data_IF_348118222717
#
_entry.id   IF_348118222717
#
_cell.length_a   1.000
_cell.length_b   1.000
_cell.length_c   1.000
_cell.angle_alpha   90.00
_cell.angle_beta   90.00
_cell.angle_gamma   90.00
#
_symmetry.space_group_name_H-M   'P 1'
#
loop_
_entity.id
_entity.type
_entity.pdbx_description
1 polymer ?
#
# COMPACT_ATOMS: atom_id res chain seq x y z
N UNK A 1 5.39 -9.27 17.51
CA UNK A 1 3.89 -8.80 17.30
C UNK A 1 3.91 -8.15 16.07
N UNK A 2 2.53 -8.18 15.89
CA UNK A 2 2.35 -7.57 14.22
C UNK A 2 2.33 -5.77 14.68
N UNK A 3 2.94 -4.99 14.15
CA UNK A 3 2.86 -3.48 14.17
C UNK A 3 1.96 -2.76 13.63
N UNK A 4 0.63 -2.10 13.96
CA UNK A 4 -0.29 -2.19 13.43
C UNK A 4 -0.04 -0.74 13.12
N UNK A 5 -0.16 -0.36 11.95
CA UNK A 5 0.18 1.49 11.10
C UNK A 5 -1.29 1.95 11.41
N UNK A 6 -1.76 3.00 11.74
CA UNK A 6 -2.53 4.05 11.16
C UNK A 6 -2.77 4.61 10.01
N UNK A 7 -3.84 5.26 9.73
CA UNK A 7 -4.02 6.28 8.79
C UNK A 7 -2.54 7.11 8.06
N UNK A 8 -2.47 7.40 9.29
CA UNK A 8 -1.05 8.80 9.76
C UNK A 8 -0.37 8.20 9.44
N UNK A 9 0.23 6.88 9.96
CA UNK A 9 1.36 6.27 9.63
C UNK A 9 1.75 6.14 8.21
N UNK A 10 0.86 5.15 7.27
CA UNK A 10 0.66 5.33 6.01
C UNK A 10 1.72 6.75 5.35
N UNK A 11 1.36 7.95 5.87
CA UNK A 11 1.96 9.24 5.35
C UNK A 11 3.49 9.05 5.39
N UNK A 12 3.70 8.60 6.65
CA UNK A 12 5.19 8.09 6.78
C UNK A 12 5.99 7.36 6.23
N UNK A 13 5.50 6.03 5.85
CA UNK A 13 5.93 5.65 4.67
C UNK A 13 5.78 5.73 3.56
N UNK A 14 5.71 6.97 2.91
CA UNK A 14 6.04 7.66 1.70
C UNK A 14 4.64 7.82 0.92
N UNK A 15 3.34 6.93 1.14
CA UNK A 15 2.15 7.09 1.24
C UNK A 15 1.33 8.12 1.44
N UNK A 16 1.58 9.62 0.31
CA UNK A 16 0.57 10.95 0.86
C UNK A 16 -0.88 10.66 0.38
N UNK A 17 -1.30 9.27 0.36
CA UNK A 17 -2.72 9.90 -0.14
C UNK A 17 -3.65 10.13 0.87
N UNK A 18 -5.15 10.44 0.33
CA UNK A 18 -6.33 11.16 0.99
C UNK A 18 -7.15 9.67 1.58
N UNK A 19 -7.63 10.12 2.61
CA UNK A 19 -8.39 8.64 3.23
C UNK A 19 -9.24 8.13 1.54
N UNK A 20 -9.98 9.34 1.16
CA UNK A 20 -10.69 8.71 -0.22
C UNK A 20 -10.12 7.76 -1.23
N UNK A 21 -8.71 8.17 -1.26
CA UNK A 21 -7.68 8.12 -2.52
C UNK A 21 -8.15 6.28 -2.06
N UNK A 22 -7.69 6.39 -0.64
CA UNK A 22 -6.78 4.44 0.11
C UNK A 22 -8.15 3.90 0.25
N UNK A 23 -9.22 4.45 0.28
CA UNK A 23 -10.20 3.89 0.32
C UNK A 23 -11.05 3.22 -1.15
N UNK A 24 -11.01 4.29 -2.29
CA UNK A 24 -11.05 3.54 -3.99
C UNK A 24 -10.03 3.14 -4.14
N UNK A 25 -8.75 2.94 -3.77
CA UNK A 25 -7.75 1.83 -4.00
C UNK A 25 -8.29 0.39 -3.25
N UNK A 26 -8.42 0.54 -2.07
CA UNK A 26 -9.07 -0.65 -1.60
C UNK A 26 -10.38 -1.62 -1.90
N UNK A 27 -10.96 -0.46 -2.32
CA UNK A 27 -12.38 -1.10 -3.50
C UNK A 27 -12.40 -1.54 -4.97
N UNK A 28 -10.51 -0.91 -4.99
CA UNK A 28 -10.14 -1.46 -6.68
C UNK A 28 -9.15 -3.14 -6.54
N UNK A 29 -9.00 -3.45 -5.24
CA UNK A 29 -8.41 -4.05 -5.04
C UNK A 29 -7.03 -3.79 -4.69
N UNK A 30 -6.44 -2.84 -5.30
CA UNK A 30 -5.50 -1.81 -5.56
C UNK A 30 -4.31 -1.69 -4.36
N UNK A 31 -4.74 -1.69 -3.36
CA UNK A 31 -4.67 -1.63 -1.60
C UNK A 31 -4.46 -2.74 -0.39
N UNK A 32 -3.76 -2.55 0.56
CA UNK A 32 -4.23 -3.74 1.39
C UNK A 32 -5.45 -3.07 2.14
N UNK A 33 -6.33 -4.28 2.49
CA UNK A 33 -7.23 -3.86 3.24
C UNK A 33 -7.31 -3.61 4.78
N UNK A 34 -7.88 -2.53 5.22
CA UNK A 34 -7.94 -2.48 6.89
C UNK A 34 -8.48 -2.98 7.58
N UNK A 35 -7.65 -3.55 8.86
CA UNK A 35 -8.36 -4.12 9.15
C UNK A 35 -9.11 -3.44 10.77
N UNK A 36 -10.74 -3.66 11.07
CA UNK A 36 -11.24 -3.12 11.74
C UNK A 36 -11.32 -3.23 13.11
N UNK A 37 -10.87 -2.15 13.65
CA UNK A 37 -10.69 -2.68 15.14
C UNK A 37 -11.65 -2.01 16.07
N UNK A 38 -12.48 -1.19 15.53
CA UNK A 38 -13.68 -0.74 16.07
C UNK A 38 -14.12 0.96 15.76
N UNK A 39 -15.41 1.51 15.91
CA UNK A 39 -15.75 2.75 14.78
C UNK A 39 -14.81 3.50 14.44
N UNK A 40 -14.83 3.61 12.76
CA UNK A 40 -13.77 4.53 12.44
C UNK A 40 -12.15 4.07 12.67
N UNK A 41 -11.60 3.13 12.97
CA UNK A 41 -10.09 2.84 13.75
C UNK A 41 -10.06 1.89 12.99
N UNK A 42 -9.69 2.05 11.39
CA UNK A 42 -8.94 1.48 10.11
C UNK A 42 -7.53 1.20 10.67
N UNK A 43 -7.07 0.23 10.87
CA UNK A 43 -5.55 -0.47 11.08
C UNK A 43 -4.72 -0.82 9.65
N UNK A 44 -3.60 -1.05 9.53
CA UNK A 44 -3.19 -1.86 8.71
C UNK A 44 -1.75 -2.81 8.90
N UNK A 45 -1.56 -3.60 8.71
CA UNK A 45 -0.11 -4.57 9.10
C UNK A 45 0.90 -3.55 8.50
N UNK A 46 2.18 -3.66 8.92
CA UNK A 46 3.33 -3.23 8.57
C UNK A 46 3.34 -3.97 7.47
N UNK A 47 3.81 -5.13 7.55
CA UNK A 47 4.31 -5.75 6.43
C UNK A 47 3.49 -6.05 5.30
N UNK A 48 2.35 -6.15 5.53
CA UNK A 48 1.11 -5.83 3.93
C UNK A 48 1.77 -4.55 3.33
N UNK A 49 2.23 -3.48 4.16
CA UNK A 49 2.28 -2.38 3.32
C UNK A 49 3.42 -2.02 2.87
N UNK A 50 4.37 -2.80 3.72
CA UNK A 50 6.03 -2.67 3.04
C UNK A 50 6.49 -4.09 1.80
N UNK A 51 5.73 -5.23 1.79
CA UNK A 51 5.23 -6.01 0.62
C UNK A 51 4.31 -5.08 -0.51
N UNK A 52 3.32 -4.05 -0.19
CA UNK A 52 2.74 -3.56 -0.74
C UNK A 52 3.74 -2.93 -1.94
N UNK A 53 4.35 -1.96 -1.17
CA UNK A 53 5.67 -0.85 -1.79
C UNK A 53 6.36 -1.69 -3.10
N UNK A 54 7.04 -2.87 -2.20
CA UNK A 54 7.92 -3.81 -2.67
C UNK A 54 7.34 -4.33 -3.90
N UNK A 55 6.30 -4.78 -4.18
CA UNK A 55 5.84 -5.36 -5.11
C UNK A 55 5.16 -4.43 -5.90
N UNK A 56 5.30 -3.08 -5.77
CA UNK A 56 5.01 -2.00 -6.64
C UNK A 56 6.44 -1.47 -7.44
N UNK A 57 7.49 -1.77 -6.63
CA UNK A 57 8.91 -1.46 -7.28
C UNK A 57 9.53 -2.86 -7.90
N UNK A 58 9.29 -3.87 -7.78
CA UNK A 58 9.59 -5.05 -8.67
C UNK A 58 8.67 -4.99 -9.80
N UNK A 59 7.21 -4.73 -9.70
CA UNK A 59 6.56 -4.50 -10.57
C UNK A 59 7.02 -2.99 -12.08
N UNK A 60 7.75 -2.07 -11.19
CA UNK A 60 8.10 -0.85 -12.23
C UNK A 60 9.61 -1.03 -12.53
N UNK A 61 10.39 -2.12 -12.10
CA UNK A 61 11.64 -2.90 -12.48
C UNK A 61 11.38 -3.61 -13.33
N UNK A 62 9.92 -4.59 -12.95
CA UNK A 62 10.15 -5.27 -14.43
C UNK A 62 9.62 -5.04 -15.93
N UNK A 63 8.72 -3.99 -14.97
CA UNK A 63 8.00 -2.71 -16.87
C UNK A 63 9.98 -2.16 -17.65
N UNK A 64 10.31 -1.68 -16.46
CA UNK A 64 11.39 -1.49 -17.12
C UNK A 64 12.75 -2.15 -17.93
N UNK A 65 12.60 -3.16 -17.54
CA UNK A 65 13.43 -4.28 -18.11
C UNK A 65 12.75 -4.96 -19.26
N UNK A 66 12.00 -5.35 -19.10
CA UNK A 66 10.78 -5.28 -20.75
C UNK A 66 11.29 -4.34 -21.80
N UNK A 67 10.94 -2.70 -21.11
CA UNK A 67 11.33 -2.24 -21.96
C UNK A 67 12.77 -1.77 -22.91
N UNK A 68 13.46 -1.69 -21.81
CA UNK A 68 15.35 -1.97 -22.71
C UNK A 68 15.39 -3.61 -23.25
N UNK A 69 14.56 -4.13 -22.91
CA UNK A 69 15.22 -5.62 -23.98
C UNK A 69 14.04 -5.92 -24.97
N UNK A 70 13.30 -4.56 -25.49
CA UNK A 70 13.01 -4.44 -26.79
C UNK A 70 13.69 -3.16 -27.84
N UNK A 71 14.42 -2.73 -26.99
CA UNK A 71 15.32 -1.81 -27.76
C UNK A 71 16.60 -2.14 -28.08
#
# INVERSE_FOLDING_TARGET
>A
MPDLLAFSDLKAKGIPFTRQHVARLIKQGRFPAPIKLGVGTNRWISSEIDDWIDLRKADRDALLKAREARA
#
